data_IF_164505789844
#
_entry.id   IF_164505789844
#
_cell.length_a   1.000
_cell.length_b   1.000
_cell.length_c   1.000
_cell.angle_alpha   90.00
_cell.angle_beta   90.00
_cell.angle_gamma   90.00
#
_symmetry.space_group_name_H-M   'P 1'
#
loop_
_entity.id
_entity.type
_entity.pdbx_description
1 polymer ?
#
# COMPACT_ATOMS: atom_id res chain seq x y z
N UNK A 1 11.56 -18.63 -19.25
CA UNK A 1 11.78 -17.13 -19.98
C UNK A 1 11.55 -15.51 -19.27
N UNK A 2 10.45 -15.57 -18.51
CA UNK A 2 10.96 -14.74 -17.49
C UNK A 2 11.75 -13.87 -17.22
N UNK A 3 12.68 -15.33 -16.61
CA UNK A 3 14.04 -15.26 -15.94
C UNK A 3 14.88 -14.63 -16.77
N UNK A 4 14.92 -15.05 -18.05
CA UNK A 4 15.63 -14.72 -19.01
C UNK A 4 15.66 -12.90 -19.06
N UNK A 5 14.20 -12.92 -19.74
CA UNK A 5 13.95 -11.16 -20.39
C UNK A 5 14.42 -10.36 -19.24
N UNK A 6 14.35 -10.44 -18.12
CA UNK A 6 14.56 -10.14 -16.82
C UNK A 6 16.26 -10.06 -16.35
N UNK A 7 16.81 -10.90 -16.95
CA UNK A 7 18.29 -10.96 -16.67
C UNK A 7 19.25 -10.22 -17.78
N UNK A 8 18.41 -9.86 -19.32
CA UNK A 8 18.87 -9.23 -20.27
C UNK A 8 18.99 -7.74 -19.77
N UNK A 9 18.03 -7.25 -19.29
CA UNK A 9 17.61 -5.85 -18.76
C UNK A 9 18.79 -5.75 -17.81
N UNK A 10 18.87 -6.83 -16.64
CA UNK A 10 20.06 -6.37 -15.26
C UNK A 10 21.05 -6.42 -15.93
N UNK A 11 21.83 -7.40 -16.95
CA UNK A 11 22.87 -7.36 -17.93
C UNK A 11 23.33 -6.42 -18.66
N UNK A 12 22.24 -5.87 -19.30
CA UNK A 12 22.04 -4.49 -19.99
C UNK A 12 23.31 -3.20 -19.06
N UNK A 13 23.00 -3.26 -17.38
CA UNK A 13 23.51 -2.08 -17.01
C UNK A 13 23.15 -0.53 -17.02
N UNK A 14 22.30 -0.61 -17.67
CA UNK A 14 21.28 0.53 -18.01
C UNK A 14 20.48 1.36 -16.64
N UNK A 15 19.98 0.30 -16.08
CA UNK A 15 19.46 1.06 -14.75
C UNK A 15 19.98 0.09 -13.83
N UNK A 16 19.69 1.32 -12.76
CA UNK A 16 19.96 0.79 -11.32
C UNK A 16 18.42 1.05 -10.40
N UNK A 17 18.86 0.88 -9.03
CA UNK A 17 17.75 1.15 -8.18
C UNK A 17 18.30 2.16 -7.36
N UNK A 18 17.59 3.24 -7.41
CA UNK A 18 17.85 4.88 -7.15
C UNK A 18 17.84 4.80 -5.63
N UNK A 19 18.78 5.69 -5.47
CA UNK A 19 19.22 5.71 -3.80
C UNK A 19 19.17 7.23 -3.83
N UNK A 20 19.36 8.16 -4.34
CA UNK A 20 19.70 9.41 -4.04
C UNK A 20 18.45 10.00 -2.95
N UNK A 21 19.10 10.70 -2.17
CA UNK A 21 18.33 11.11 -0.99
C UNK A 21 18.39 10.28 0.46
N UNK A 22 19.02 8.81 -0.16
CA UNK A 22 19.09 8.01 0.86
C UNK A 22 17.49 7.29 1.20
N UNK A 23 17.60 6.36 2.09
CA UNK A 23 16.79 5.29 2.40
C UNK A 23 15.35 6.13 2.93
N UNK A 24 15.29 7.22 3.48
CA UNK A 24 13.72 8.17 3.67
C UNK A 24 13.24 8.84 2.84
N UNK A 25 13.70 8.92 1.71
CA UNK A 25 13.34 10.12 -0.12
C UNK A 25 13.69 9.06 -0.85
N UNK A 26 14.34 8.23 -1.06
CA UNK A 26 14.81 7.84 -3.20
C UNK A 26 13.41 6.55 -3.30
N UNK A 27 12.85 6.35 -2.67
CA UNK A 27 11.82 5.46 -3.30
C UNK A 27 10.65 6.27 -3.56
N UNK A 28 9.81 7.37 -2.36
CA UNK A 28 8.94 8.39 -2.65
C UNK A 28 9.09 9.06 -3.84
N UNK A 29 10.64 9.51 -4.04
CA UNK A 29 10.88 10.53 -5.23
C UNK A 29 10.58 9.90 -6.52
N UNK A 30 10.60 8.23 -6.97
CA UNK A 30 10.13 8.06 -8.23
C UNK A 30 8.86 8.47 -8.49
N UNK A 31 8.25 8.48 -7.69
CA UNK A 31 6.56 8.82 -8.04
C UNK A 31 6.18 10.70 -7.58
N UNK A 32 7.26 11.15 -6.91
CA UNK A 32 6.44 12.68 -7.03
C UNK A 32 7.40 13.83 -8.11
N UNK A 33 8.22 13.51 -9.04
CA UNK A 33 8.82 14.39 -9.35
C UNK A 33 8.09 14.42 -10.73
N UNK A 34 8.01 15.34 -11.65
CA UNK A 34 7.80 15.89 -12.93
C UNK A 34 8.65 14.87 -14.14
N UNK A 35 9.94 15.33 -14.15
CA UNK A 35 10.67 14.51 -14.68
C UNK A 35 10.95 13.30 -13.96
N UNK A 36 10.76 11.75 -15.00
CA UNK A 36 11.14 10.49 -14.36
C UNK A 36 12.61 10.71 -14.49
N UNK A 37 12.96 9.81 -13.24
CA UNK A 37 14.10 9.58 -12.83
C UNK A 37 14.58 8.16 -13.64
N UNK A 38 15.08 8.62 -14.77
CA UNK A 38 16.09 7.99 -15.46
C UNK A 38 16.66 6.28 -15.07
N UNK A 39 17.07 6.59 -14.28
CA UNK A 39 18.25 5.36 -13.33
C UNK A 39 17.52 4.67 -13.03
N UNK A 40 16.00 4.79 -12.51
CA UNK A 40 14.94 3.59 -12.24
C UNK A 40 13.73 3.37 -13.39
N UNK A 41 13.84 4.13 -13.92
CA UNK A 41 11.89 4.18 -14.44
C UNK A 41 12.13 4.10 -16.09
N UNK A 42 12.03 3.40 -16.30
CA UNK A 42 11.99 2.60 -17.75
C UNK A 42 11.35 2.97 -18.49
N UNK A 43 10.08 2.98 -18.35
CA UNK A 43 8.66 3.71 -19.05
C UNK A 43 7.84 5.31 -18.15
N UNK A 44 7.70 5.53 -19.13
CA UNK A 44 6.40 6.62 -17.56
C UNK A 44 5.48 7.61 -18.77
N UNK A 45 4.56 7.70 -18.22
CA UNK A 45 3.38 8.78 -18.77
C UNK A 45 4.50 10.52 -18.00
N UNK A 46 4.66 10.96 -19.14
CA UNK A 46 5.09 12.66 -18.63
C UNK A 46 4.03 13.44 -18.60
N UNK A 47 4.10 13.64 -17.18
CA UNK A 47 2.70 15.01 -17.51
C UNK A 47 3.26 16.24 -17.50
N UNK A 48 3.04 17.03 -18.60
CA UNK A 48 3.26 18.23 -18.69
C UNK A 48 2.07 19.21 -18.92
N UNK A 49 2.49 20.27 -17.87
CA UNK A 49 1.33 21.72 -17.56
C UNK A 49 0.85 22.47 -18.96
N UNK A 50 2.21 22.85 -19.65
CA UNK A 50 1.81 23.63 -20.82
C UNK A 50 1.31 22.68 -22.02
N UNK A 51 1.20 21.17 -22.08
CA UNK A 51 0.45 20.22 -22.71
C UNK A 51 -1.11 19.82 -22.44
N UNK A 52 -1.42 20.34 -21.27
CA UNK A 52 -2.38 19.94 -20.16
C UNK A 52 -2.56 18.41 -20.18
N UNK A 53 -1.59 18.05 -19.87
CA UNK A 53 -1.50 16.39 -19.79
C UNK A 53 -1.05 16.46 -18.25
N UNK A 54 -2.05 16.43 -17.65
CA UNK A 54 -2.25 15.99 -15.85
C UNK A 54 -3.03 15.14 -15.39
N UNK A 55 -2.52 14.51 -14.23
CA UNK A 55 -3.81 13.32 -13.27
C UNK A 55 -3.86 14.12 -12.36
N UNK A 56 -4.85 13.43 -11.56
CA UNK A 56 -5.73 13.60 -10.40
C UNK A 56 -5.09 12.62 -8.88
N UNK A 57 -4.03 12.55 -8.92
CA UNK A 57 -3.37 11.54 -7.78
C UNK A 57 -3.39 11.98 -6.28
N UNK A 58 -3.11 13.55 -6.39
CA UNK A 58 -3.66 14.34 -5.04
C UNK A 58 -5.13 14.44 -4.79
N UNK A 59 -5.99 14.67 -5.56
CA UNK A 59 -7.51 14.32 -5.21
C UNK A 59 -7.61 12.53 -5.11
N UNK A 60 -7.43 11.80 -5.43
CA UNK A 60 -7.65 10.40 -5.03
C UNK A 60 -7.18 10.06 -3.89
N UNK A 61 -5.81 10.46 -3.24
CA UNK A 61 -5.72 10.28 -1.63
C UNK A 61 -5.92 11.83 -1.18
N UNK A 62 -6.28 12.73 -1.22
CA UNK A 62 -6.71 13.99 -0.22
C UNK A 62 -8.51 14.46 -0.99
N UNK A 63 -9.48 13.29 -0.79
CA UNK A 63 -10.56 13.77 -0.90
C UNK A 63 -11.49 12.98 -0.10
N UNK A 64 -12.62 13.15 0.20
CA UNK A 64 -13.42 12.42 1.18
C UNK A 64 -14.56 11.99 0.13
N UNK A 65 -14.58 12.52 -1.75
CA UNK A 65 -15.72 11.86 -2.22
C UNK A 65 -14.84 11.62 -3.49
N UNK A 66 -13.68 11.52 -4.08
CA UNK A 66 -13.08 10.69 -5.07
C UNK A 66 -12.33 9.57 -4.70
N UNK A 67 -12.26 8.88 -5.21
CA UNK A 67 -11.77 7.50 -4.75
C UNK A 67 -12.31 6.64 -3.78
N UNK A 68 -13.34 7.47 -2.99
CA UNK A 68 -13.87 6.92 -1.48
C UNK A 68 -12.59 6.61 -1.01
N UNK A 69 -11.83 7.65 -0.21
CA UNK A 69 -10.93 7.25 0.78
C UNK A 69 -9.89 6.45 0.88
N UNK A 70 -9.61 6.37 -0.20
CA UNK A 70 -8.03 5.02 -0.75
C UNK A 70 -7.66 5.00 0.61
N UNK A 71 -7.74 3.46 1.11
CA UNK A 71 -6.60 3.09 2.06
C UNK A 71 -6.06 2.22 2.14
N UNK A 72 -5.14 1.59 3.34
CA UNK A 72 -4.21 0.18 3.37
C UNK A 72 -4.66 -0.32 4.63
N UNK A 73 -4.98 -1.41 4.54
CA UNK A 73 -5.43 -2.65 5.55
C UNK A 73 -4.47 -2.61 6.49
N UNK A 74 -4.39 -2.96 7.31
CA UNK A 74 -3.90 -3.14 8.80
C UNK A 74 -3.02 -4.55 8.33
N UNK A 75 -3.59 -5.32 7.83
CA UNK A 75 -3.38 -6.50 7.55
C UNK A 75 -2.23 -6.43 6.18
N UNK A 76 -1.89 -5.44 5.32
CA UNK A 76 -1.14 -5.30 4.13
C UNK A 76 0.26 -4.20 5.50
N UNK A 77 0.01 -3.59 5.96
CA UNK A 77 0.73 -2.85 6.79
C UNK A 77 1.72 -3.64 7.71
N UNK A 78 1.43 -4.85 8.11
CA UNK A 78 2.23 -5.65 9.02
C UNK A 78 2.88 -6.68 8.29
N UNK A 79 2.42 -6.28 7.13
CA UNK A 79 3.95 -7.33 5.82
C UNK A 79 5.04 -6.55 5.06
N UNK A 80 5.38 -4.99 6.30
CA UNK A 80 6.55 -4.74 6.12
C UNK A 80 7.46 -5.13 7.35
N UNK A 81 8.60 -5.26 6.72
CA UNK A 81 9.78 -5.88 8.03
C UNK A 81 9.91 -4.55 8.76
N UNK A 82 10.42 -4.95 9.83
CA UNK A 82 11.53 -4.04 11.06
C UNK A 82 12.49 -3.91 9.62
N UNK A 83 13.35 -3.05 10.57
CA UNK A 83 14.89 -2.85 10.12
C UNK A 83 15.64 -3.18 10.17
N UNK A 84 15.76 -4.08 11.02
CA UNK A 84 16.26 -5.85 11.00
C UNK A 84 16.42 -6.44 10.16
N UNK A 85 15.42 -6.70 9.29
CA UNK A 85 14.65 -7.38 7.97
C UNK A 85 13.76 -8.60 8.86
N UNK A 86 13.41 -8.28 10.56
CA UNK A 86 12.54 -9.61 10.67
C UNK A 86 11.11 -9.16 10.92
N UNK A 87 9.94 -10.32 10.52
CA UNK A 87 8.33 -9.68 10.30
C UNK A 87 8.49 -8.52 11.69
N UNK A 88 7.56 -8.15 11.49
CA UNK A 88 6.69 -6.66 12.60
C UNK A 88 6.21 -7.68 13.31
N UNK A 89 5.22 -8.96 12.91
CA UNK A 89 4.84 -9.75 13.84
C UNK A 89 5.21 -10.55 14.42
N UNK A 90 6.56 -10.72 14.93
CA UNK A 90 7.76 -11.18 15.12
C UNK A 90 7.58 -10.45 16.75
N UNK A 91 6.82 -9.28 16.97
CA UNK A 91 6.95 -8.42 17.79
C UNK A 91 5.53 -8.84 19.04
N UNK A 92 6.32 -9.14 20.38
CA UNK A 92 5.10 -9.45 21.30
C UNK A 92 4.22 -8.31 21.63
N UNK A 93 2.76 -8.38 21.41
CA UNK A 93 1.83 -7.63 21.25
C UNK A 93 1.33 -6.61 20.18
N UNK A 94 2.18 -6.73 19.32
CA UNK A 94 1.93 -6.15 17.94
C UNK A 94 0.27 -6.07 17.31
N UNK A 95 -0.80 -6.51 18.13
CA UNK A 95 -2.12 -6.94 17.58
C UNK A 95 -3.08 -5.44 18.22
N UNK A 96 -2.66 -5.58 19.86
CA UNK A 96 -2.65 -3.97 20.22
C UNK A 96 -1.99 -2.80 19.97
N UNK A 97 -0.77 -2.81 19.53
CA UNK A 97 -0.13 -1.79 19.47
C UNK A 97 -0.74 -0.30 18.56
N UNK A 98 -0.47 0.38 19.11
CA UNK A 98 -1.28 2.29 18.94
C UNK A 98 -0.19 2.30 17.38
N UNK A 99 -0.92 3.02 16.65
CA UNK A 99 -0.43 3.49 15.41
C UNK A 99 0.72 4.43 15.49
N UNK A 100 1.22 4.85 16.32
CA UNK A 100 2.23 5.99 16.42
C UNK A 100 3.29 4.95 17.05
N UNK A 101 3.18 3.56 17.25
CA UNK A 101 4.22 2.87 18.08
C UNK A 101 4.66 1.93 16.90
N UNK A 102 3.00 1.66 16.54
CA UNK A 102 3.28 0.40 15.19
C UNK A 102 4.37 0.47 14.05
N UNK A 103 4.63 2.54 13.42
CA UNK A 103 4.99 2.64 12.53
C UNK A 103 6.10 2.74 12.56
N UNK A 104 6.86 2.76 14.22
CA UNK A 104 8.42 2.96 14.05
C UNK A 104 9.66 1.48 14.03
N UNK A 105 10.62 2.05 13.63
CA UNK A 105 11.89 1.28 13.30
C UNK A 105 11.12 0.19 12.58
N UNK A 106 10.54 0.79 10.69
CA UNK A 106 9.99 -0.15 10.18
C UNK A 106 10.63 0.19 8.66
N UNK A 107 10.33 -1.01 7.75
CA UNK A 107 11.08 -0.61 6.40
C UNK A 107 10.55 0.74 6.03
N UNK A 108 11.81 1.59 5.28
CA UNK A 108 11.81 2.73 5.10
C UNK A 108 10.50 3.46 4.16
N UNK A 109 10.39 2.16 3.23
CA UNK A 109 9.05 2.69 2.38
C UNK A 109 7.85 2.62 2.96
N UNK A 110 7.55 2.09 3.97
CA UNK A 110 6.62 2.64 4.66
C UNK A 110 5.86 3.68 5.41
N UNK A 111 6.63 4.70 5.82
CA UNK A 111 6.97 6.28 5.79
C UNK A 111 6.68 7.09 4.29
N UNK A 112 7.17 6.39 3.40
CA UNK A 112 7.22 6.45 1.76
C UNK A 112 5.99 6.32 1.43
N UNK A 113 4.86 5.38 2.24
CA UNK A 113 3.90 5.15 1.26
C UNK A 113 2.56 5.48 1.71
N UNK A 114 2.66 5.42 3.28
CA UNK A 114 1.58 6.20 4.34
C UNK A 114 1.60 7.58 5.29
N UNK A 115 1.19 8.38 5.32
CA UNK A 115 1.27 9.76 6.56
C UNK A 115 1.62 8.70 7.82
N UNK A 116 2.46 8.99 8.45
CA UNK A 116 3.10 8.89 9.70
C UNK A 116 4.56 9.85 10.20
N UNK A 117 4.23 9.54 11.58
CA UNK A 117 5.17 10.71 12.30
C UNK A 117 5.45 11.74 11.61
N UNK A 118 6.75 12.42 11.69
CA UNK A 118 6.75 14.09 11.22
C UNK A 118 6.73 14.13 9.42
N UNK A 119 5.92 13.61 8.81
CA UNK A 119 5.10 13.85 7.37
C UNK A 119 4.77 15.12 7.80
N UNK A 120 4.89 16.18 6.61
CA UNK A 120 4.73 17.10 6.33
C UNK A 120 4.03 17.63 5.14
N UNK A 121 2.98 18.42 5.27
CA UNK A 121 2.59 19.03 3.64
C UNK A 121 2.75 20.41 3.36
N UNK A 122 2.88 21.11 2.62
CA UNK A 122 3.05 22.57 2.30
C UNK A 122 1.98 23.19 1.88
N UNK A 123 1.44 24.54 2.61
CA UNK A 123 0.64 25.04 2.35
C UNK A 123 1.05 26.41 2.55
N UNK A 124 0.95 27.23 1.02
CA UNK A 124 1.07 28.93 1.02
C UNK A 124 2.84 28.64 1.12
N UNK A 125 3.60 27.88 0.88
CA UNK A 125 5.27 27.64 1.16
C UNK A 125 6.11 27.45 2.44
N UNK A 126 4.74 27.26 3.60
CA UNK A 126 5.14 26.89 4.70
C UNK A 126 4.98 25.41 5.12
N UNK A 127 5.53 24.79 5.56
CA UNK A 127 5.29 23.09 6.44
C UNK A 127 4.57 23.11 7.49
N UNK A 128 3.72 22.40 7.12
CA UNK A 128 2.40 22.54 8.01
C UNK A 128 2.51 20.73 8.65
N UNK A 129 2.36 20.11 9.67
CA UNK A 129 1.66 18.62 10.00
C UNK A 129 1.35 18.01 9.37
N UNK A 130 1.08 16.94 9.15
CA UNK A 130 0.14 15.91 7.88
C UNK A 130 0.05 14.67 8.60
N UNK A 131 -0.56 14.61 9.71
CA UNK A 131 -0.95 13.40 10.69
C UNK A 131 -2.40 12.79 9.13
N UNK A 132 -2.64 11.57 9.70
CA UNK A 132 -3.50 10.81 8.69
C UNK A 132 -4.91 11.35 9.32
N UNK A 133 -5.66 11.82 8.08
CA UNK A 133 -7.20 12.40 8.35
C UNK A 133 -8.69 12.05 7.84
N UNK A 134 -9.33 11.54 8.84
CA UNK A 134 -10.25 10.40 8.88
C UNK A 134 -11.46 10.84 8.09
N UNK A 135 -11.23 12.41 7.50
CA UNK A 135 -11.73 12.97 5.90
C UNK A 135 -11.49 12.11 5.07
N UNK A 136 -10.33 11.40 4.76
CA UNK A 136 -9.83 11.55 3.76
C UNK A 136 -8.91 9.77 3.69
N UNK A 137 -9.38 9.08 4.97
CA UNK A 137 -9.44 7.43 5.49
C UNK A 137 -10.01 6.67 6.22
N UNK A 138 -10.27 5.27 5.96
CA UNK A 138 -11.22 5.07 6.75
C UNK A 138 -10.34 3.73 8.03
N UNK A 139 -9.54 3.44 7.19
CA UNK A 139 -8.33 2.69 8.01
C UNK A 139 -6.92 3.32 8.87
N UNK A 140 -7.31 4.58 9.28
CA UNK A 140 -5.94 5.44 9.42
C UNK A 140 -4.67 5.32 8.52
N UNK A 141 -4.47 4.23 7.65
CA UNK A 141 -3.37 4.18 6.81
C UNK A 141 -3.56 5.19 5.52
N UNK A 142 -3.20 6.41 5.61
CA UNK A 142 -3.67 7.59 4.89
C UNK A 142 -2.28 7.30 3.67
N UNK A 143 -2.57 6.83 2.37
CA UNK A 143 -1.79 6.69 0.87
C UNK A 143 -0.61 8.22 1.34
N UNK A 144 0.69 8.35 0.45
CA UNK A 144 1.19 9.15 -0.03
C UNK A 144 2.12 9.08 -1.10
N UNK A 145 2.24 7.66 -1.53
CA UNK A 145 3.03 7.70 -2.50
C UNK A 145 3.26 8.59 -3.64
N UNK A 146 2.01 8.83 -4.13
CA UNK A 146 1.68 9.52 -5.04
C UNK A 146 1.47 10.82 -5.06
N UNK A 147 1.47 11.44 -4.09
CA UNK A 147 0.91 12.44 -3.42
C UNK A 147 1.88 13.43 -3.51
N UNK A 148 2.40 14.46 -3.93
CA UNK A 148 2.73 16.00 -4.69
C UNK A 148 2.43 16.63 -3.02
N UNK A 149 3.34 17.25 -2.13
CA UNK A 149 3.42 17.59 -0.50
C UNK A 149 2.70 19.15 -0.29
N UNK A 150 2.98 19.58 -1.71
CA UNK A 150 2.39 20.90 -1.78
C UNK A 150 0.37 20.71 -2.16
N UNK A 151 0.04 21.32 -1.12
CA UNK A 151 -1.32 21.62 -0.69
C UNK A 151 -1.94 21.77 -2.23
N UNK A 152 -1.90 23.09 -2.84
CA UNK A 152 -1.98 23.48 -4.02
C UNK A 152 -2.61 22.41 -5.08
N UNK A 153 -1.85 20.96 -4.85
CA UNK A 153 -2.06 20.34 -6.04
C UNK A 153 -3.46 19.40 -5.66
N UNK A 154 -3.97 19.33 -4.46
CA UNK A 154 -5.35 18.82 -3.78
C UNK A 154 -6.19 19.09 -4.53
N UNK A 155 -6.42 18.76 -5.48
CA UNK A 155 -7.71 18.99 -6.56
C UNK A 155 -7.31 18.06 -7.70
N UNK A 156 -8.52 18.15 -9.06
CA UNK A 156 -8.88 16.76 -9.78
C UNK A 156 -7.33 17.64 -10.51
N UNK A 157 -7.25 18.33 -11.42
CA UNK A 157 -6.82 18.57 -12.82
C UNK A 157 -5.14 19.00 -12.75
N UNK A 158 -4.14 18.57 -11.41
CA UNK A 158 -3.09 19.57 -11.32
C UNK A 158 -1.84 18.61 -11.05
N UNK A 159 -1.59 17.56 -11.01
CA UNK A 159 -0.29 16.65 -10.81
C UNK A 159 0.17 16.77 -11.94
N UNK A 160 1.56 16.96 -11.54
CA UNK A 160 3.01 17.39 -12.38
C UNK A 160 3.70 16.23 -12.60
N UNK A 161 3.64 15.53 -11.52
CA UNK A 161 4.37 14.22 -11.40
C UNK A 161 4.38 13.16 -12.66
N UNK A 162 5.55 12.96 -13.18
CA UNK A 162 5.01 11.49 -13.97
C UNK A 162 4.43 10.43 -13.51
N UNK A 163 3.60 9.78 -14.29
CA UNK A 163 3.22 8.39 -13.87
C UNK A 163 4.48 7.20 -14.59
N UNK A 164 5.30 6.83 -13.52
CA UNK A 164 6.00 5.45 -14.34
C UNK A 164 5.36 3.93 -14.14
N UNK A 165 5.20 3.64 -15.38
CA UNK A 165 4.86 2.39 -15.81
C UNK A 165 5.52 0.98 -15.73
N UNK A 166 6.81 1.42 -15.92
CA UNK A 166 7.89 0.12 -15.90
C UNK A 166 8.74 0.60 -15.02
N UNK A 167 9.37 -0.07 -14.13
CA UNK A 167 10.74 0.63 -13.17
C UNK A 167 11.70 -0.63 -13.04
N UNK A 168 12.81 -0.55 -13.32
CA UNK A 168 13.73 -1.38 -13.02
C UNK A 168 13.73 -2.54 -11.40
N UNK A 169 12.97 -1.96 -10.43
CA UNK A 169 12.56 -3.12 -9.40
C UNK A 169 11.65 -4.01 -9.60
N UNK A 170 10.84 -3.70 -11.21
CA UNK A 170 10.18 -5.00 -11.40
C UNK A 170 10.87 -5.96 -11.95
N UNK A 171 11.49 -5.14 -12.74
CA UNK A 171 12.65 -6.29 -13.44
C UNK A 171 13.17 -6.89 -12.19
N UNK A 172 13.36 -6.51 -11.32
CA UNK A 172 14.41 -7.37 -10.07
C UNK A 172 13.32 -8.58 -9.81
N UNK A 173 12.23 -7.88 -9.50
CA UNK A 173 10.94 -8.89 -8.75
C UNK A 173 10.70 -9.63 -9.62
N UNK A 174 10.48 -9.41 -10.79
CA UNK A 174 10.23 -10.57 -12.24
C UNK A 174 11.30 -11.79 -11.59
N UNK A 175 12.57 -11.50 -11.68
CA UNK A 175 13.53 -12.30 -11.97
C UNK A 175 13.93 -13.20 -10.86
N UNK A 176 13.62 -12.60 -9.63
CA UNK A 176 13.40 -13.31 -8.53
C UNK A 176 12.32 -14.51 -8.19
N UNK A 177 11.28 -13.79 -8.56
CA UNK A 177 10.37 -14.43 -8.41
C UNK A 177 10.05 -15.95 -9.55
N UNK A 178 10.52 -15.70 -10.82
CA UNK A 178 10.84 -16.64 -11.94
C UNK A 178 11.96 -17.74 -11.35
N UNK A 179 13.15 -17.31 -10.65
CA UNK A 179 14.13 -18.19 -10.42
C UNK A 179 13.67 -19.00 -9.27
N UNK A 180 12.82 -18.14 -8.20
CA UNK A 180 12.15 -19.19 -7.54
C UNK A 180 11.38 -19.87 -7.47
N UNK A 181 10.14 -19.58 -8.32
CA UNK A 181 9.08 -20.79 -8.65
C UNK A 181 10.01 -21.69 -9.71
N UNK A 182 11.14 -21.28 -10.47
CA UNK A 182 12.11 -22.30 -11.07
C UNK A 182 13.46 -23.25 -9.71
N UNK A 183 12.71 -22.92 -7.84
CA UNK A 183 13.80 -23.71 -7.69
C UNK A 183 15.46 -23.34 -8.04
N UNK A 184 15.68 -22.24 -8.56
CA UNK A 184 17.01 -22.40 -8.90
C UNK A 184 17.47 -20.48 -8.58
N UNK A 185 17.10 -19.73 -7.62
CA UNK A 185 17.20 -18.69 -7.32
C UNK A 185 18.33 -18.73 -6.35
N UNK A 186 19.61 -18.38 -6.59
CA UNK A 186 20.89 -18.44 -5.13
C UNK A 186 20.90 -17.53 -4.40
N UNK A 187 21.81 -17.68 -3.58
CA UNK A 187 21.65 -16.31 -2.51
C UNK A 187 22.61 -15.04 -2.89
N UNK A 188 23.52 -15.22 -4.25
CA UNK A 188 24.01 -14.03 -5.13
C UNK A 188 22.72 -13.54 -6.17
N UNK A 189 21.77 -14.11 -6.63
CA UNK A 189 20.41 -13.67 -7.26
C UNK A 189 19.68 -13.17 -6.16
N UNK A 190 19.03 -13.48 -4.90
CA UNK A 190 18.41 -12.53 -4.20
C UNK A 190 19.33 -11.42 -3.76
N UNK A 191 20.64 -11.58 -3.35
CA UNK A 191 21.66 -10.19 -3.15
C UNK A 191 21.18 -9.45 -4.27
N UNK A 192 21.67 -9.99 -5.67
CA UNK A 192 21.45 -8.73 -6.44
C UNK A 192 19.88 -8.32 -6.92
N UNK A 193 18.86 -8.73 -6.01
CA UNK A 193 17.27 -8.40 -6.37
C UNK A 193 16.76 -8.02 -5.30
N UNK A 194 15.77 -8.50 -4.72
CA UNK A 194 15.36 -8.60 -3.35
C UNK A 194 15.97 -7.88 -2.11
N UNK A 195 17.51 -8.07 -1.99
CA UNK A 195 18.41 -7.84 -1.22
C UNK A 195 18.58 -6.23 -1.52
N UNK A 196 18.80 -5.99 -2.89
CA UNK A 196 19.03 -4.74 -3.44
C UNK A 196 17.65 -3.81 -2.78
N UNK A 197 16.27 -4.12 -3.10
CA UNK A 197 15.18 -3.70 -2.87
C UNK A 197 15.26 -3.18 -1.19
N UNK A 198 15.61 -4.21 -0.05
CA UNK A 198 15.68 -4.23 1.05
C UNK A 198 16.37 -3.04 1.51
N UNK A 199 17.65 -2.91 0.92
CA UNK A 199 19.13 -2.16 1.07
C UNK A 199 18.42 -0.91 0.79
N UNK A 200 17.65 -0.48 -0.27
CA UNK A 200 17.28 0.83 -0.38
C UNK A 200 16.04 1.29 0.00
N UNK A 201 15.30 0.44 0.81
CA UNK A 201 14.64 0.86 2.04
C UNK A 201 15.11 0.60 3.45
N UNK A 202 16.10 0.84 3.39
CA UNK A 202 16.60 0.66 4.98
C UNK A 202 16.77 -0.45 5.47
N UNK A 203 16.31 -1.74 5.24
CA UNK A 203 16.67 -2.78 5.84
C UNK A 203 17.86 -2.95 6.14
N UNK A 204 18.34 -3.50 6.78
CA UNK A 204 19.95 -4.16 6.87
C UNK A 204 20.26 -5.73 7.13
N UNK A 205 19.45 -6.66 7.27
CA UNK A 205 19.70 -8.02 7.95
C UNK A 205 18.69 -8.66 6.58
N UNK A 206 19.21 -9.78 6.21
CA UNK A 206 18.48 -10.41 4.77
C UNK A 206 18.73 -10.08 3.66
N UNK A 207 19.80 -9.45 3.86
CA UNK A 207 20.11 -8.81 1.91
C UNK A 207 20.98 -9.72 1.49
N UNK A 208 21.85 -10.81 1.68
CA UNK A 208 22.58 -11.76 1.09
C UNK A 208 22.16 -12.92 1.04
N UNK A 209 21.47 -13.43 1.63
CA UNK A 209 20.83 -15.01 2.12
C UNK A 209 19.77 -15.21 2.07
N UNK A 210 19.17 -15.98 1.09
CA UNK A 210 17.52 -16.37 1.42
C UNK A 210 17.25 -17.06 2.59
N UNK A 211 16.06 -16.34 2.94
CA UNK A 211 14.95 -16.43 3.87
C UNK A 211 15.14 -18.29 4.40
N UNK A 212 15.47 -19.05 5.47
CA UNK A 212 15.34 -20.50 5.38
C UNK A 212 14.25 -20.75 6.45
N UNK A 213 13.78 -19.85 7.14
CA UNK A 213 11.97 -20.07 7.75
C UNK A 213 11.10 -19.05 6.93
N UNK A 214 9.95 -20.41 7.81
CA UNK A 214 8.74 -19.13 6.87
C UNK A 214 8.06 -18.22 7.96
N UNK A 215 7.71 -17.23 7.27
CA UNK A 215 6.82 -16.21 8.30
C UNK A 215 5.39 -17.07 8.57
N UNK A 216 5.21 -17.38 9.31
CA UNK A 216 3.90 -17.77 9.87
C UNK A 216 2.26 -16.75 9.57
N UNK A 217 3.02 -15.38 9.26
CA UNK A 217 2.04 -14.50 9.39
C UNK A 217 1.91 -14.55 7.96
N UNK A 218 2.93 -14.35 7.26
CA UNK A 218 2.58 -14.15 5.85
C UNK A 218 1.75 -15.31 4.86
N UNK A 219 2.04 -16.29 5.70
CA UNK A 219 1.59 -17.80 5.11
C UNK A 219 0.04 -18.18 5.35
N UNK A 220 -0.31 -17.64 6.61
CA UNK A 220 -1.56 -18.23 7.11
C UNK A 220 -2.58 -16.59 6.51
N UNK A 221 -2.21 -15.40 6.35
CA UNK A 221 -3.51 -14.35 5.90
C UNK A 221 -3.00 -14.52 4.47
N UNK A 222 -2.35 -14.66 3.83
CA UNK A 222 -2.08 -14.78 1.96
C UNK A 222 -1.65 -15.37 1.47
N UNK A 223 -0.86 -16.52 2.10
CA UNK A 223 -0.63 -17.99 0.62
C UNK A 223 -0.63 -19.09 2.04
N UNK A 224 -1.39 -19.81 2.45
CA UNK A 224 -1.40 -20.68 3.47
C UNK A 224 -0.98 -22.02 2.93
N UNK A 225 -1.35 -22.39 1.41
CA UNK A 225 -0.61 -23.38 1.14
C UNK A 225 0.67 -23.42 0.27
N UNK A 226 1.49 -22.73 0.53
CA UNK A 226 2.85 -22.34 0.25
C UNK A 226 3.62 -22.41 1.38
N UNK A 227 4.69 -23.53 1.22
CA UNK A 227 5.92 -24.00 2.80
C UNK A 227 6.86 -22.94 1.87
N UNK A 228 7.52 -23.05 0.80
CA UNK A 228 8.54 -22.43 0.53
C UNK A 228 9.19 -20.98 1.45
N UNK A 229 10.04 -20.68 2.26
CA UNK A 229 10.10 -19.43 2.35
C UNK A 229 10.66 -18.71 1.61
N UNK A 230 11.33 -18.87 0.52
CA UNK A 230 11.89 -17.90 -0.19
C UNK A 230 10.45 -17.44 -1.23
N UNK A 231 9.67 -17.74 -1.82
CA UNK A 231 8.51 -17.77 -2.70
C UNK A 231 7.16 -17.06 -1.75
N UNK A 232 7.53 -17.21 -0.58
CA UNK A 232 6.65 -16.44 0.41
C UNK A 232 7.08 -14.66 0.14
N UNK A 233 8.76 -14.65 0.90
CA UNK A 233 9.32 -13.40 0.99
C UNK A 233 9.27 -12.73 -0.37
N UNK A 234 9.30 -13.22 -1.87
CA UNK A 234 9.34 -12.61 -3.30
C UNK A 234 8.22 -12.22 -3.51
N UNK A 235 7.29 -12.78 -2.92
CA UNK A 235 5.27 -12.30 -2.98
C UNK A 235 4.87 -10.93 -1.85
N UNK A 236 5.65 -11.07 -0.60
CA UNK A 236 5.81 -10.31 0.25
C UNK A 236 6.19 -8.83 -0.24
N UNK A 237 7.84 -8.53 -1.15
CA UNK A 237 8.80 -8.04 -1.34
C UNK A 237 8.17 -7.18 -2.49
N UNK A 238 7.72 -7.98 -3.49
CA UNK A 238 6.39 -7.52 -4.92
C UNK A 238 5.55 -6.94 -4.30
N UNK A 239 4.67 -7.42 -3.55
CA UNK A 239 3.29 -6.71 -3.03
C UNK A 239 3.72 -5.48 -2.04
N UNK A 240 5.06 -5.18 -1.44
CA UNK A 240 5.25 -3.94 -0.68
C UNK A 240 5.62 -2.75 -1.72
N UNK A 241 6.76 -3.12 -2.87
CA UNK A 241 7.42 -2.52 -3.67
C UNK A 241 6.27 -2.09 -4.42
N UNK A 242 5.59 -2.61 -5.41
CA UNK A 242 4.99 -2.22 -5.98
C UNK A 242 3.67 -1.63 -5.12
N UNK A 243 3.20 -1.73 -4.04
CA UNK A 243 1.69 -1.09 -3.95
C UNK A 243 1.98 0.19 -4.73
N UNK A 244 0.30 0.61 -5.16
CA UNK A 244 -0.70 1.23 -5.50
C UNK A 244 0.18 1.71 -6.69
N UNK A 245 0.79 0.47 -7.72
CA UNK A 245 1.18 0.62 -9.07
C UNK A 245 0.10 -0.07 -10.20
N UNK A 246 -0.89 -0.46 -9.27
CA UNK A 246 -1.74 -1.34 -10.31
C UNK A 246 -1.54 -2.82 -10.56
N UNK A 247 -0.44 -3.11 -9.82
CA UNK A 247 -0.20 -4.66 -9.79
C UNK A 247 -0.72 -6.05 -9.30
N UNK A 248 -1.65 -4.86 -7.54
CA UNK A 248 -1.58 -5.77 -6.68
C UNK A 248 -2.92 -6.86 -7.64
N UNK A 249 -4.17 -6.43 -8.15
CA UNK A 249 -5.09 -6.96 -8.69
C UNK A 249 -4.60 -7.97 -9.90
N UNK A 250 -4.20 -7.76 -10.95
CA UNK A 250 -3.27 -8.51 -11.63
C UNK A 250 -2.09 -9.92 -10.66
N UNK A 251 -1.62 -9.51 -9.87
CA UNK A 251 -0.99 -10.43 -9.21
C UNK A 251 -1.98 -11.57 -7.99
N UNK A 252 -2.69 -11.19 -7.86
CA UNK A 252 -3.84 -11.82 -7.05
C UNK A 252 -3.88 -12.73 -8.47
N UNK A 253 -4.75 -12.45 -9.32
CA UNK A 253 -5.34 -13.38 -10.42
C UNK A 253 -4.48 -14.32 -10.93
N UNK A 254 -3.06 -14.03 -11.07
CA UNK A 254 -1.92 -14.85 -11.75
C UNK A 254 -1.84 -15.52 -10.65
N UNK A 255 -1.55 -15.55 -9.47
CA UNK A 255 -0.99 -16.59 -8.31
C UNK A 255 -2.16 -17.34 -7.94
N UNK A 256 -3.58 -17.16 -8.37
CA UNK A 256 -4.91 -17.95 -8.08
C UNK A 256 -5.21 -17.63 -6.17
N UNK A 257 -5.16 -15.81 -5.94
CA UNK A 257 -5.42 -15.49 -4.84
C UNK A 257 -6.58 -14.90 -4.56
N UNK A 258 -7.71 -15.11 -5.59
CA UNK A 258 -8.88 -14.18 -5.63
C UNK A 258 -9.58 -14.18 -4.23
N UNK A 259 -9.28 -15.55 -3.69
CA UNK A 259 -10.20 -15.09 -2.07
C UNK A 259 -9.66 -13.85 -1.13
N UNK A 260 -8.46 -13.89 -1.62
CA UNK A 260 -7.88 -12.15 -0.55
C UNK A 260 -9.07 -11.22 -0.83
N UNK A 261 -9.66 -11.26 -1.98
CA UNK A 261 -10.60 -10.19 -2.26
C UNK A 261 -11.82 -10.30 -1.26
N UNK A 262 -12.13 -11.50 -0.41
CA UNK A 262 -12.87 -11.30 0.96
C UNK A 262 -12.18 -10.79 2.17
N UNK A 263 -10.68 -10.90 1.84
CA UNK A 263 -10.28 -9.97 3.21
C UNK A 263 -11.26 -8.76 3.83
N UNK A 264 -10.90 -8.95 5.25
CA UNK A 264 -12.08 -7.61 6.15
C UNK A 264 -10.68 -6.66 5.76
N UNK A 265 -11.47 -5.66 5.32
CA UNK A 265 -11.43 -4.17 5.36
C UNK A 265 -10.73 -3.39 6.99
N UNK A 266 -9.66 -3.66 7.72
CA UNK A 266 -9.20 -3.49 9.02
C UNK A 266 -7.86 -2.20 8.92
N UNK A 267 -8.27 -1.32 9.67
CA UNK A 267 -7.28 -0.39 10.47
C UNK A 267 -6.42 -0.80 11.35
N UNK A 268 -6.36 0.31 11.84
CA UNK A 268 -5.20 0.50 13.10
C UNK A 268 -5.86 -0.01 14.16
N UNK A 269 -5.40 -0.43 15.72
CA UNK A 269 -5.96 -0.56 16.94
C UNK A 269 -6.19 0.94 17.40
N UNK A 270 -7.62 0.70 18.00
CA UNK A 270 -8.23 1.41 18.77
C UNK A 270 -8.49 0.81 20.51
N UNK A 271 -8.05 1.60 21.68
CA UNK A 271 -7.79 0.98 22.80
C UNK A 271 -8.86 1.21 23.47
N UNK A 272 -9.75 2.01 23.26
CA UNK A 272 -11.22 2.55 23.47
C UNK A 272 -11.39 3.64 23.09
N UNK A 273 -13.32 3.92 23.35
CA UNK A 273 -14.09 4.77 23.09
C UNK A 273 -13.71 6.12 23.81
N UNK A 274 -13.66 7.36 23.04
CA UNK A 274 -13.45 8.54 23.44
C UNK A 274 -11.99 9.24 24.00
N UNK A 275 -11.16 8.21 23.50
CA UNK A 275 -9.40 8.60 23.55
C UNK A 275 -8.95 9.39 22.61
N UNK A 276 -8.82 10.40 23.18
CA UNK A 276 -7.88 11.09 22.01
C UNK A 276 -6.58 10.48 21.84
N UNK A 277 -6.58 10.62 20.28
CA UNK A 277 -4.95 9.66 19.80
C UNK A 277 -4.18 10.93 18.82
N UNK A 278 -3.08 11.24 19.12
CA UNK A 278 -1.89 11.79 18.58
C UNK A 278 -0.82 10.35 17.74
N UNK A 279 -1.57 10.74 16.68
CA UNK A 279 -1.18 10.04 15.18
C UNK A 279 -0.02 10.64 14.90
N UNK A 280 0.78 11.37 14.94
CA UNK A 280 2.11 12.33 14.32
C UNK A 280 3.10 12.19 15.78
N UNK A 281 2.54 12.53 16.78
CA UNK A 281 3.57 12.88 17.75
C UNK A 281 3.98 14.56 18.46
N UNK A 282 3.11 15.13 17.44
CA UNK A 282 3.62 16.88 17.71
C UNK A 282 3.24 16.93 19.22
N UNK A 283 2.19 16.51 19.57
CA UNK A 283 1.51 16.59 21.06
C UNK A 283 0.03 17.54 21.04
N UNK A 284 -0.53 17.45 19.78
CA UNK A 284 -1.79 17.83 19.17
C UNK A 284 -2.15 16.71 18.79
N UNK A 285 -3.58 16.69 19.68
CA UNK A 285 -4.45 15.56 19.27
C UNK A 285 -5.25 15.57 17.87
N UNK A 286 -5.36 14.10 17.60
CA UNK A 286 -5.82 13.94 15.85
C UNK A 286 -6.96 13.69 15.97
N UNK A 287 -7.49 12.50 16.56
CA UNK A 287 -8.92 12.20 16.11
C UNK A 287 -9.40 11.39 17.88
N UNK A 288 -10.85 11.46 17.58
CA UNK A 288 -11.46 10.34 18.82
C UNK A 288 -12.56 9.85 18.10
N UNK A 289 -12.34 8.71 18.61
CA UNK A 289 -13.61 7.86 18.09
C UNK A 289 -14.58 8.17 19.36
N UNK A 290 -15.82 7.66 18.82
CA UNK A 290 -17.49 7.48 20.11
C UNK A 290 -18.00 7.12 19.41
N UNK A 291 -19.32 6.68 20.17
CA UNK A 291 -20.80 6.20 19.94
C UNK A 291 -21.47 6.87 20.14
N UNK A 292 -22.90 7.06 19.76
CA UNK A 292 -24.08 7.92 20.51
C UNK A 292 -23.77 9.13 19.62
N UNK A 293 -23.59 10.46 21.03
CA UNK A 293 -23.27 11.41 21.56
C UNK A 293 -22.69 12.10 20.90
N UNK A 294 -21.66 12.96 20.48
CA UNK A 294 -20.67 13.75 20.36
C UNK A 294 -20.07 14.27 21.30
N UNK A 295 -18.75 14.37 21.83
CA UNK A 295 -18.88 14.81 22.84
C UNK A 295 -18.56 16.62 22.89
N UNK A 296 -19.10 16.96 24.25
CA UNK A 296 -19.34 18.40 24.31
C UNK A 296 -18.30 18.70 25.81
N UNK A 297 -17.64 19.99 25.72
CA UNK A 297 -17.45 20.50 24.72
C UNK A 297 -16.24 19.79 23.75
N UNK A 298 -16.49 20.07 22.17
CA UNK A 298 -15.65 19.43 21.52
C UNK A 298 -14.37 20.07 22.01
N UNK A 299 -13.07 19.18 21.47
CA UNK A 299 -11.66 19.24 21.50
C UNK A 299 -11.38 20.34 20.14
N UNK A 300 -10.96 21.05 20.07
CA UNK A 300 -9.92 22.20 19.42
C UNK A 300 -9.08 21.35 18.38
N UNK A 301 -9.11 21.08 16.89
CA UNK A 301 -8.24 20.61 15.80
C UNK A 301 -8.22 19.06 16.10
N UNK A 302 -8.81 18.34 16.64
CA UNK A 302 -9.74 16.93 16.86
C UNK A 302 -10.78 16.51 15.94
N UNK A 303 -10.36 15.63 14.68
CA UNK A 303 -11.60 14.83 14.24
C UNK A 303 -12.05 13.56 15.22
N UNK A 304 -13.57 14.16 15.00
CA UNK A 304 -14.44 12.39 15.68
C UNK A 304 -14.69 11.98 14.45
N UNK A 305 -14.50 10.38 15.25
CA UNK A 305 -15.12 9.25 14.32
C UNK A 305 -16.65 8.98 14.75
N UNK A 306 -17.32 8.47 14.05
CA UNK A 306 -18.79 8.15 15.07
C UNK A 306 -18.67 6.52 14.59
N UNK A 307 -18.51 5.80 15.45
CA UNK A 307 -18.51 4.05 15.38
C UNK A 307 -19.12 3.24 15.50
N UNK A 308 -20.36 4.23 16.10
CA UNK A 308 -22.01 3.90 16.55
C UNK A 308 -22.36 2.65 15.51
N UNK A 309 -23.08 1.42 16.16
CA UNK A 309 -23.67 1.18 15.46
C UNK A 309 -24.82 1.01 14.36
N UNK A 310 -25.06 2.25 14.19
CA UNK A 310 -26.19 2.84 12.85
C UNK A 310 -25.69 4.29 13.21
N UNK A 311 -26.06 4.52 11.59
CA UNK A 311 -25.98 6.05 11.33
C UNK A 311 -27.87 6.60 11.24
N UNK A 312 -27.94 7.53 11.96
CA UNK A 312 -29.99 7.58 11.92
C UNK A 312 -30.42 5.73 12.07
N UNK A 313 -30.58 5.46 10.90
CA UNK A 313 -31.81 3.95 10.96
C UNK A 313 -30.75 3.12 9.90
N UNK A 314 -29.45 3.34 9.54
CA UNK A 314 -28.58 2.57 8.88
C UNK A 314 -27.83 2.17 9.63
N UNK A 315 -27.03 0.74 9.15
CA UNK A 315 -25.94 0.53 9.56
C UNK A 315 -24.38 0.87 9.56
N UNK A 316 -23.97 1.19 10.22
CA UNK A 316 -22.28 1.96 10.36
C UNK A 316 -21.47 1.27 8.91
N UNK A 317 -20.75 1.45 8.47
CA UNK A 317 -20.32 0.84 8.01
C UNK A 317 -18.83 0.93 8.54
N UNK A 318 -18.61 1.90 9.25
CA UNK A 318 -17.39 2.29 9.83
C UNK A 318 -17.51 1.75 11.45
N UNK A 319 -17.07 0.59 12.03
CA UNK A 319 -16.74 -0.07 13.35
C UNK A 319 -15.99 -0.01 13.96
N UNK A 320 -15.58 -0.33 15.24
CA UNK A 320 -14.64 -1.17 15.82
C UNK A 320 -14.60 -2.59 16.38
N UNK A 321 -13.80 -3.68 15.71
CA UNK A 321 -13.86 -4.67 15.83
C UNK A 321 -14.71 -5.73 17.35
N UNK A 322 -13.90 -4.67 18.27
CA UNK A 322 -15.12 -4.97 19.70
C UNK A 322 -16.09 -4.30 20.16
N UNK A 323 -16.50 -3.35 19.55
CA UNK A 323 -18.20 -2.52 19.43
C UNK A 323 -17.07 -1.68 20.25
N UNK A 324 -16.32 -1.69 21.57
CA UNK A 324 -16.24 -0.53 21.92
C UNK A 324 -13.92 -0.28 21.69
N UNK A 325 -13.61 -1.33 21.49
CA UNK A 325 -12.38 -1.19 21.18
C UNK A 325 -12.02 -2.01 20.31
N UNK A 326 -10.87 -2.32 19.65
CA UNK A 326 -9.79 -3.32 18.53
C UNK A 326 -9.63 -2.05 17.15
N UNK A 327 -9.54 -3.07 16.43
CA UNK A 327 -9.17 -2.48 14.99
C UNK A 327 -10.39 -1.89 14.66
N UNK A 328 -10.05 -0.92 14.12
CA UNK A 328 -11.02 0.05 12.96
C UNK A 328 -11.58 -1.31 11.98
N UNK A 329 -12.85 -1.10 11.41
CA UNK A 329 -13.51 -2.29 10.31
C UNK A 329 -13.93 -0.81 9.51
N UNK A 330 -13.85 -1.97 8.03
CA UNK A 330 -14.55 -0.91 7.19
C UNK A 330 -15.65 -1.76 6.42
N UNK A 331 -16.97 -1.38 6.16
CA UNK A 331 -17.92 -1.82 5.49
C UNK A 331 -17.92 -3.74 5.57
N UNK A 332 -18.19 -3.99 6.83
CA UNK A 332 -18.34 -5.94 7.72
C UNK A 332 -19.71 -5.74 7.21
N UNK A 333 -20.28 -4.89 7.16
CA UNK A 333 -22.04 -5.31 7.09
C UNK A 333 -22.35 -5.74 5.23
N UNK A 334 -20.99 -5.92 4.99
CA UNK A 334 -21.63 -6.29 3.16
C UNK A 334 -21.04 -7.68 3.20
N UNK A 335 -21.71 -8.24 2.78
CA UNK A 335 -20.79 -9.68 2.32
C UNK A 335 -19.73 -9.59 0.98
N UNK A 336 -18.44 -10.27 1.37
CA UNK A 336 -17.67 -10.16 0.41
C UNK A 336 -17.76 -11.40 -0.42
N UNK A 337 -17.84 -11.09 -1.53
CA UNK A 337 -17.23 -13.24 -2.00
C UNK A 337 -16.61 -12.95 -3.39
N UNK A 338 -15.85 -13.93 -3.78
CA UNK A 338 -15.36 -14.55 -4.62
C UNK A 338 -15.73 -15.53 -5.28
N UNK A 339 -15.91 -15.46 -6.68
CA UNK A 339 -16.32 -16.68 -7.54
C UNK A 339 -15.09 -16.45 -8.63
N UNK A 340 -14.50 -17.86 -9.07
CA UNK A 340 -13.75 -18.29 -9.83
C UNK A 340 -14.02 -17.37 -11.46
N UNK A 341 -14.91 -17.57 -12.16
CA UNK A 341 -15.07 -16.68 -12.85
C UNK A 341 -14.35 -15.15 -12.78
N UNK A 342 -14.31 -14.76 -11.52
CA UNK A 342 -13.36 -13.37 -11.62
C UNK A 342 -11.84 -13.20 -11.72
N UNK A 343 -11.44 -14.75 -12.06
CA UNK A 343 -10.18 -14.73 -12.66
C UNK A 343 -9.73 -13.99 -13.94
N UNK A 344 -11.43 -13.82 -15.01
CA UNK A 344 -11.28 -13.35 -15.61
C UNK A 344 -12.30 -12.38 -16.67
N UNK A 345 -11.98 -10.98 -17.14
CA UNK A 345 -13.63 -10.13 -17.03
C UNK A 345 -14.60 -10.67 -18.14
N UNK A 346 -15.98 -9.92 -18.02
CA UNK A 346 -16.59 -10.73 -18.84
C UNK A 346 -16.46 -10.29 -20.22
N UNK A 347 -16.71 -10.42 -21.31
CA UNK A 347 -16.61 -9.76 -22.65
C UNK A 347 -17.45 -9.41 -23.02
N UNK A 348 -18.03 -7.62 -23.18
CA UNK A 348 -19.19 -7.02 -23.36
C UNK A 348 -20.03 -7.68 -24.02
N UNK A 349 -20.97 -7.88 -23.71
CA UNK A 349 -22.49 -7.66 -24.62
C UNK A 349 -22.75 -7.40 -25.42
N UNK A 350 -22.04 -5.85 -25.80
CA UNK A 350 -22.16 -5.07 -27.15
C UNK A 350 -21.46 -6.04 -27.87
N UNK A 351 -20.45 -6.52 -27.56
CA UNK A 351 -19.52 -7.28 -28.45
C UNK A 351 -19.37 -8.06 -28.92
N UNK A 352 -20.48 -9.53 -28.01
CA UNK A 352 -21.05 -10.34 -28.87
C UNK A 352 -21.89 -10.50 -29.48
N UNK A 353 -22.97 -9.39 -29.19
CA UNK A 353 -24.02 -8.84 -30.86
C UNK A 353 -23.37 -8.91 -31.61
N UNK A 354 -22.56 -7.95 -31.70
CA UNK A 354 -21.53 -7.75 -33.20
C UNK A 354 -21.02 -8.89 -33.46
N UNK A 355 -20.23 -9.61 -32.85
CA UNK A 355 -19.89 -10.66 -33.55
C UNK A 355 -20.37 -12.29 -32.52
N UNK A 356 -21.35 -13.09 -32.82
CA UNK A 356 -21.57 -14.30 -31.79
C UNK A 356 -20.79 -15.13 -31.82
N UNK A 357 -19.55 -15.30 -32.97
CA UNK A 357 -18.68 -16.02 -32.93
C UNK A 357 -17.73 -16.17 -31.32
N UNK A 358 -17.52 -15.01 -31.10
CA UNK A 358 -16.71 -14.57 -29.73
C UNK A 358 -16.45 -15.41 -28.46
N UNK A 359 -18.14 -15.78 -28.48
CA UNK A 359 -18.13 -16.60 -27.39
C UNK A 359 -18.26 -15.96 -25.88
N UNK A 360 -17.86 -16.24 -24.76
CA UNK A 360 -18.06 -15.96 -23.29
C UNK A 360 -17.07 -16.33 -22.46
N UNK A 361 -16.24 -15.81 -21.43
CA UNK A 361 -15.85 -16.25 -20.70
C UNK A 361 -16.14 -17.22 -19.73
N UNK A 362 -15.50 -17.94 -19.60
CA UNK A 362 -16.21 -19.53 -18.52
C UNK A 362 -16.93 -18.68 -17.05
N UNK A 363 -18.31 -19.25 -17.15
CA UNK A 363 -18.83 -19.13 -15.83
C UNK A 363 -19.76 -17.13 -16.13
N UNK A 364 -19.35 -16.55 -16.98
CA UNK A 364 -19.78 -15.09 -17.03
C UNK A 364 -21.05 -15.14 -17.66
#
# INVERSE_FOLDING_TARGET
EAATAAKSVMDAGIYSIYTTGGTTKAYRSLFTNATPIAAEVMLAAVMDLTLNELHDANWAYTSGTYWVKGSFIRSFINTFLKEDGTPFTNTVGWETMLFKDEVKGRDKRLQQTIRLGDYKRISGGAQIPGPPLFSYTFTGYQPIKWTLDDMYYDTRDLNINSVALFRYAEVLLNYAEAKAELGTLTDEDWAATIGKLRSRAGITGGLTAKPTVVDPYIQSVYFPGITDPVILEVRRERGIELSLEGFRFPDILRWKRGELMKMEWNGFYVPTLLTPMDLNEDGILDVVFYQGTKPSPALTGVEYVNVSPTIGTNQNSQRLKNDTSGELTWMNNLTRTWDDKRYYYPIPETDRLKNPNLGQNPGW
#
